data_IF_001838361791
#
_entry.id   IF_001838361791
#
_cell.length_a   1.000
_cell.length_b   1.000
_cell.length_c   1.000
_cell.angle_alpha   90.00
_cell.angle_beta   90.00
_cell.angle_gamma   90.00
#
_symmetry.space_group_name_H-M   'P 1'
#
loop_
_entity.id
_entity.type
_entity.pdbx_description
1 polymer ?
#
# COMPACT_ATOMS: atom_id res chain seq x y z
N UNK A 1 16.06 -12.45 -6.37
CA UNK A 1 17.54 -12.19 -7.61
C UNK A 1 18.43 -12.57 -6.59
N UNK A 2 19.44 -13.40 -7.80
CA UNK A 2 20.32 -13.94 -7.08
C UNK A 2 21.68 -13.05 -7.13
N UNK A 3 22.14 -12.50 -6.22
CA UNK A 3 22.70 -11.30 -5.55
C UNK A 3 23.78 -12.21 -5.00
N UNK A 4 25.05 -11.43 -4.94
CA UNK A 4 26.34 -11.59 -3.52
C UNK A 4 25.39 -11.35 -2.59
N UNK A 5 25.84 -11.92 -1.52
CA UNK A 5 25.18 -11.64 -0.31
C UNK A 5 25.13 -10.33 0.35
N UNK A 6 26.47 -8.94 -0.19
CA UNK A 6 26.85 -7.89 -0.14
C UNK A 6 25.78 -6.97 -0.76
N UNK A 7 24.91 -7.15 -1.70
CA UNK A 7 24.10 -6.59 -2.72
C UNK A 7 22.56 -6.89 -2.24
N UNK A 8 22.10 -7.98 -1.50
CA UNK A 8 21.01 -8.14 -1.50
C UNK A 8 20.10 -7.18 -0.88
N UNK A 9 20.56 -6.00 -0.22
CA UNK A 9 20.15 -5.07 0.55
C UNK A 9 20.24 -3.84 -0.09
N UNK A 10 19.79 -2.77 -0.27
CA UNK A 10 19.99 -1.66 -0.77
C UNK A 10 20.53 -0.84 -0.13
N UNK A 11 20.69 -1.14 1.43
CA UNK A 11 21.87 -0.79 2.35
C UNK A 11 23.07 -0.85 2.38
N UNK A 12 24.44 -0.31 1.98
CA UNK A 12 25.83 -0.76 2.21
C UNK A 12 25.88 -1.31 3.94
N UNK A 13 26.78 -2.17 4.35
CA UNK A 13 27.17 -2.21 5.67
C UNK A 13 27.83 -0.73 5.84
N UNK A 14 27.83 0.38 5.04
CA UNK A 14 28.46 1.72 5.21
C UNK A 14 27.39 3.05 5.91
N UNK A 15 26.04 2.12 5.86
CA UNK A 15 24.58 2.71 5.76
C UNK A 15 24.62 4.15 4.07
N UNK A 16 25.33 3.54 3.29
CA UNK A 16 25.60 4.51 1.96
C UNK A 16 24.72 3.57 1.34
N UNK A 17 23.57 4.35 1.01
CA UNK A 17 22.27 3.88 -0.14
C UNK A 17 23.24 3.80 -1.72
N UNK A 18 22.72 2.54 -1.78
CA UNK A 18 22.90 1.76 -3.47
C UNK A 18 21.77 1.95 -4.30
N UNK A 19 21.85 3.50 -4.79
CA UNK A 19 20.69 4.24 -5.52
C UNK A 19 20.00 2.97 -6.90
N UNK A 20 21.23 2.73 -7.30
CA UNK A 20 20.97 1.33 -8.15
C UNK A 20 20.53 0.25 -7.88
N UNK A 21 20.34 -0.23 -6.94
CA UNK A 21 20.21 -1.46 -5.78
C UNK A 21 18.36 -0.86 -5.49
N UNK A 22 18.28 -0.12 -4.69
CA UNK A 22 17.30 0.27 -4.83
C UNK A 22 16.10 0.26 -5.89
N UNK A 23 16.54 1.34 -7.14
CA UNK A 23 16.05 1.12 -8.26
C UNK A 23 15.58 -0.15 -8.91
N UNK A 24 16.91 -1.07 -9.20
CA UNK A 24 16.10 -2.06 -9.50
C UNK A 24 15.49 -3.30 -8.57
N UNK A 25 15.79 -2.82 -7.24
CA UNK A 25 14.73 -3.91 -6.25
C UNK A 25 13.38 -2.75 -6.47
N UNK A 26 13.28 -2.02 -6.62
CA UNK A 26 11.67 -1.28 -6.27
C UNK A 26 11.08 -1.64 -7.96
N UNK A 27 12.26 -1.83 -9.14
CA UNK A 27 11.43 -2.13 -10.21
C UNK A 27 10.86 -3.27 -10.46
N UNK A 28 11.69 -4.49 -9.42
CA UNK A 28 11.58 -5.64 -9.35
C UNK A 28 10.10 -6.28 -8.96
N UNK A 29 10.11 -5.07 -7.73
CA UNK A 29 8.62 -5.66 -7.10
C UNK A 29 7.36 -5.32 -7.82
N UNK A 30 7.56 -3.61 -8.20
CA UNK A 30 6.72 -3.17 -9.47
C UNK A 30 6.26 -4.06 -10.74
N UNK A 31 7.35 -4.85 -11.00
CA UNK A 31 6.84 -5.81 -12.50
C UNK A 31 6.94 -7.09 -11.83
N UNK A 32 7.14 -7.27 -10.51
CA UNK A 32 6.31 -9.04 -9.68
C UNK A 32 4.71 -8.91 -9.37
N UNK A 33 4.27 -7.25 -9.04
CA UNK A 33 2.78 -6.62 -9.62
C UNK A 33 2.01 -7.19 -10.59
N UNK A 34 2.82 -6.32 -11.93
CA UNK A 34 2.19 -6.33 -12.76
C UNK A 34 1.79 -7.36 -13.49
N UNK A 35 2.77 -8.46 -13.65
CA UNK A 35 2.88 -9.83 -14.18
C UNK A 35 1.69 -10.27 -13.01
N UNK A 36 1.22 -10.34 -11.90
CA UNK A 36 0.86 -11.43 -11.18
C UNK A 36 -0.71 -11.03 -10.96
N UNK A 37 -0.56 -9.43 -10.83
CA UNK A 37 -2.04 -8.87 -10.43
C UNK A 37 -3.31 -9.27 -11.53
N UNK A 38 -3.06 -9.53 -13.27
CA UNK A 38 -4.48 -10.19 -13.52
C UNK A 38 -4.68 -11.16 -13.66
N UNK A 39 -3.97 -11.98 -12.66
CA UNK A 39 -4.19 -13.39 -12.23
C UNK A 39 -4.67 -13.49 -11.02
N UNK A 40 -4.13 -12.45 -10.38
CA UNK A 40 -5.09 -12.65 -8.80
C UNK A 40 -6.43 -12.45 -8.73
N UNK A 41 -6.75 -12.61 -7.86
CA UNK A 41 -8.44 -12.83 -6.81
C UNK A 41 -8.23 -11.46 -6.79
N UNK A 42 -8.20 -10.10 -6.50
CA UNK A 42 -7.87 -9.19 -5.95
C UNK A 42 -8.78 -8.30 -6.55
N UNK A 43 -9.87 -8.28 -6.61
CA UNK A 43 -11.00 -7.12 -6.85
C UNK A 43 -10.35 -5.40 -6.86
N UNK A 44 -9.76 -5.43 -8.29
CA UNK A 44 -9.26 -4.43 -8.63
C UNK A 44 -10.68 -2.98 -9.12
N UNK A 45 -11.48 -3.40 -8.75
CA UNK A 45 -12.66 -2.62 -9.18
C UNK A 45 -12.75 -1.27 -7.75
N UNK A 46 -12.68 -1.48 -6.58
CA UNK A 46 -12.63 -0.25 -5.81
C UNK A 46 -11.45 0.89 -5.86
N UNK A 47 -10.60 0.27 -6.62
CA UNK A 47 -9.16 1.20 -7.13
C UNK A 47 -9.54 1.40 -8.35
N UNK A 48 -10.51 1.77 -9.38
CA UNK A 48 -10.69 2.08 -10.95
C UNK A 48 -10.13 3.69 -10.84
N UNK A 49 -10.18 4.62 -9.71
CA UNK A 49 -10.21 5.96 -9.88
C UNK A 49 -8.69 6.44 -9.89
N UNK A 50 -8.08 5.82 -9.62
CA UNK A 50 -6.78 5.93 -9.37
C UNK A 50 -5.86 5.48 -10.66
N UNK A 51 -5.18 6.48 -11.38
CA UNK A 51 -5.05 6.65 -13.02
C UNK A 51 -3.86 7.53 -12.81
N UNK A 52 -3.39 7.99 -11.53
CA UNK A 52 -2.21 8.77 -11.92
C UNK A 52 -0.90 7.93 -12.54
N UNK A 53 -0.70 6.88 -12.00
CA UNK A 53 1.16 6.21 -12.57
C UNK A 53 0.35 5.24 -13.85
N UNK A 54 -1.33 4.26 -14.02
CA UNK A 54 -0.92 3.68 -15.18
C UNK A 54 -2.55 3.50 -14.85
N UNK A 55 -2.97 3.19 -16.70
CA UNK A 55 -4.56 3.19 -16.49
C UNK A 55 -5.18 1.61 -15.66
N UNK A 56 -6.37 1.35 -15.40
CA UNK A 56 -6.87 0.35 -14.58
C UNK A 56 -7.00 -0.47 -15.86
N UNK A 57 -6.42 -1.78 -15.31
CA UNK A 57 -7.13 -3.33 -15.50
C UNK A 57 -8.07 -4.10 -14.85
N UNK A 58 -9.40 -4.51 -15.24
CA UNK A 58 -9.99 -5.19 -14.33
C UNK A 58 -9.08 -6.63 -14.24
N UNK A 59 -9.30 -6.64 -12.70
CA UNK A 59 -8.92 -8.13 -11.92
C UNK A 59 -10.57 -9.00 -11.82
N UNK A 60 -10.81 -10.30 -12.38
CA UNK A 60 -11.33 -10.86 -11.71
C UNK A 60 -11.55 -11.05 -9.69
N UNK A 61 -12.30 -11.03 -9.22
CA UNK A 61 -12.63 -11.67 -8.07
C UNK A 61 -12.89 -12.96 -7.60
N UNK A 62 -11.88 -13.47 -7.18
CA UNK A 62 -12.00 -15.14 -6.43
C UNK A 62 -12.37 -15.37 -5.12
N UNK A 63 -12.34 -16.56 -4.62
CA UNK A 63 -12.95 -17.40 -3.61
C UNK A 63 -11.48 -18.10 -2.61
N UNK A 64 -10.54 -17.99 -3.41
CA UNK A 64 -9.29 -18.72 -2.41
C UNK A 64 -7.69 -17.83 -2.79
N UNK A 65 -7.61 -17.38 -2.11
CA UNK A 65 -6.34 -16.31 -2.40
C UNK A 65 -5.46 -17.26 -2.73
N UNK A 66 -4.97 -17.15 -4.69
CA UNK A 66 -4.18 -18.15 -5.07
C UNK A 66 -2.75 -17.70 -4.80
N UNK A 67 -1.84 -18.42 -5.43
CA UNK A 67 -0.37 -18.05 -5.68
C UNK A 67 -0.14 -16.63 -6.45
N UNK A 68 -0.69 -16.63 -7.19
CA UNK A 68 -0.61 -15.13 -8.02
C UNK A 68 -1.09 -13.60 -6.95
N UNK A 69 -2.30 -14.25 -6.39
CA UNK A 69 -2.65 -13.23 -5.10
C UNK A 69 -1.67 -13.06 -3.94
N UNK A 70 -1.15 -14.22 -3.74
CA UNK A 70 0.03 -14.22 -2.49
C UNK A 70 1.41 -13.14 -2.87
N UNK A 71 1.68 -13.21 -4.32
CA UNK A 71 2.87 -12.67 -5.06
C UNK A 71 2.54 -11.08 -4.90
N UNK A 72 1.50 -10.66 -5.46
CA UNK A 72 1.07 -9.45 -5.62
C UNK A 72 0.83 -8.47 -4.04
N UNK A 73 0.61 -9.49 -3.16
CA UNK A 73 0.23 -8.60 -1.97
C UNK A 73 1.99 -8.42 -1.29
N UNK A 74 2.50 -9.51 -1.73
CA UNK A 74 4.32 -9.83 -0.95
C UNK A 74 4.80 -8.74 -1.13
N UNK A 75 4.63 -8.54 -2.77
CA UNK A 75 5.48 -7.55 -3.35
C UNK A 75 4.71 -5.81 -3.12
N UNK A 76 3.48 -5.78 -3.15
CA UNK A 76 3.26 -4.70 -2.16
C UNK A 76 3.61 -4.34 -1.20
N UNK A 77 4.01 -5.27 -0.43
CA UNK A 77 4.47 -5.26 1.42
C UNK A 77 6.44 -5.09 1.39
N UNK A 78 6.33 -5.64 0.37
CA UNK A 78 8.20 -4.81 0.03
C UNK A 78 8.34 -3.72 -0.28
N UNK A 79 7.81 -3.30 -1.28
CA UNK A 79 7.61 -1.46 -1.39
C UNK A 79 7.51 -0.48 -0.50
N UNK A 80 6.61 -1.01 0.42
CA UNK A 80 5.99 -0.41 1.72
C UNK A 80 7.26 -0.50 2.69
N UNK A 81 7.69 -1.42 2.71
CA UNK A 81 9.41 -1.97 3.23
C UNK A 81 10.26 -0.68 3.21
N UNK A 82 10.38 -0.64 1.81
CA UNK A 82 11.21 0.36 1.17
C UNK A 82 11.35 1.89 1.08
N UNK A 83 10.54 2.51 1.58
CA UNK A 83 10.06 3.36 2.27
C UNK A 83 10.62 3.67 3.69
N UNK A 84 11.35 2.71 4.04
CA UNK A 84 11.61 2.70 5.32
C UNK A 84 13.06 2.94 5.36
N UNK A 85 13.61 2.82 4.17
CA UNK A 85 14.97 2.75 3.77
C UNK A 85 15.83 4.14 4.60
N UNK A 86 17.01 4.04 4.68
CA UNK A 86 17.25 5.20 6.05
C UNK A 86 18.08 6.28 4.89
N UNK A 87 17.30 6.74 3.89
CA UNK A 87 17.11 7.63 2.81
C UNK A 87 16.04 8.72 3.04
N UNK A 88 16.46 10.15 2.66
CA UNK A 88 15.11 11.32 2.40
C UNK A 88 14.42 9.98 1.05
N UNK A 89 13.04 10.32 1.40
CA UNK A 89 12.29 9.99 0.17
C UNK A 89 12.52 10.83 -0.94
N UNK A 90 12.99 12.07 -0.77
CA UNK A 90 13.10 13.34 -1.95
C UNK A 90 14.80 12.69 -2.88
N UNK A 91 15.28 11.72 -2.08
CA UNK A 91 16.50 11.53 -3.02
C UNK A 91 16.46 10.53 -3.91
N UNK A 92 15.41 9.40 -4.03
CA UNK A 92 15.18 8.98 -5.11
C UNK A 92 14.21 9.67 -6.10
N UNK A 93 14.40 8.96 -7.39
CA UNK A 93 13.83 9.06 -8.46
C UNK A 93 12.12 9.46 -8.22
N UNK A 94 11.83 10.27 -9.38
CA UNK A 94 9.68 10.36 -9.33
C UNK A 94 9.45 9.04 -9.04
N UNK A 95 10.12 8.29 -10.20
CA UNK A 95 9.46 6.70 -10.66
C UNK A 95 8.97 6.31 -9.07
N UNK A 96 9.62 6.63 -7.88
CA UNK A 96 9.23 5.87 -6.63
C UNK A 96 8.30 5.97 -6.68
N UNK A 97 7.08 7.62 -6.81
CA UNK A 97 5.89 8.13 -6.59
C UNK A 97 4.98 7.15 -7.24
N UNK A 98 5.55 6.10 -8.56
CA UNK A 98 4.24 5.43 -9.23
C UNK A 98 4.21 4.10 -8.72
N UNK A 99 5.79 3.85 -8.03
CA UNK A 99 5.74 2.37 -7.44
C UNK A 99 4.93 2.38 -5.71
N UNK A 100 4.79 3.81 -5.70
CA UNK A 100 4.21 3.75 -4.22
C UNK A 100 2.55 3.78 -4.51
N UNK A 101 2.41 4.27 -5.46
CA UNK A 101 0.89 4.25 -5.86
C UNK A 101 0.36 2.97 -5.93
N UNK A 102 1.34 1.94 -6.94
CA UNK A 102 0.87 0.81 -6.99
C UNK A 102 0.84 -0.14 -5.81
N UNK A 103 1.97 0.09 -5.21
CA UNK A 103 1.73 -0.64 -3.84
C UNK A 103 0.43 -0.35 -2.92
N UNK A 104 -0.47 1.23 -2.87
CA UNK A 104 -1.17 1.79 -2.45
C UNK A 104 -2.49 1.09 -2.90
N UNK A 105 -2.60 0.78 -4.14
CA UNK A 105 -3.72 0.42 -5.20
C UNK A 105 -4.03 -1.58 -4.53
N UNK A 106 -2.50 -2.19 -4.04
CA UNK A 106 -2.84 -3.26 -3.99
C UNK A 106 -3.48 -3.47 -2.71
N UNK A 107 -2.69 -3.10 -1.43
CA UNK A 107 -3.53 -2.75 -0.39
C UNK A 107 -4.60 -2.47 -0.01
N UNK A 108 -5.03 -1.69 -0.46
CA UNK A 108 -6.79 -1.11 -0.48
C UNK A 108 -7.69 -2.04 -0.97
N UNK A 109 -7.17 -2.68 -2.65
CA UNK A 109 -7.69 -4.05 -2.91
C UNK A 109 -7.93 -5.04 -1.84
N UNK A 110 -6.77 -5.73 -0.98
CA UNK A 110 -6.90 -6.00 -0.21
C UNK A 110 -8.00 -5.96 0.85
N UNK A 111 -7.72 -4.30 1.75
CA UNK A 111 -8.63 -4.07 2.23
C UNK A 111 -9.94 -4.06 2.24
N UNK A 112 -10.43 -3.62 0.30
CA UNK A 112 -11.58 -3.77 0.15
C UNK A 112 -12.26 -5.44 0.49
N UNK A 113 -11.78 -6.28 0.54
CA UNK A 113 -12.81 -7.86 1.04
C UNK A 113 -13.05 -7.38 2.60
N UNK A 114 -14.36 -8.17 2.41
CA UNK A 114 -15.35 -8.65 3.74
C UNK A 114 -14.33 -8.80 4.70
N UNK A 115 -13.51 -9.81 4.36
CA UNK A 115 -12.65 -10.42 6.14
C UNK A 115 -11.57 -10.63 5.62
N UNK A 116 -10.35 -10.13 6.30
CA UNK A 116 -9.04 -10.59 6.06
C UNK A 116 -8.39 -11.58 7.02
N UNK A 117 -8.69 -12.88 7.17
CA UNK A 117 -7.86 -13.39 8.18
C UNK A 117 -6.58 -13.61 8.92
N UNK A 118 -6.53 -12.76 10.03
CA UNK A 118 -5.12 -12.25 10.56
C UNK A 118 -4.51 -11.40 10.06
N UNK A 119 -3.79 -10.63 10.45
CA UNK A 119 -3.04 -9.51 9.60
C UNK A 119 -3.55 -8.24 9.63
N UNK A 120 -4.64 -7.75 10.08
CA UNK A 120 -5.30 -6.26 9.89
C UNK A 120 -4.16 -4.84 10.22
N UNK A 121 -3.38 -5.16 11.01
CA UNK A 121 -2.47 -4.55 11.71
C UNK A 121 -1.27 -4.24 10.33
N UNK A 122 -0.42 -5.45 9.84
CA UNK A 122 0.36 -5.49 8.50
C UNK A 122 -0.17 -4.45 7.66
N UNK A 123 -1.28 -4.53 7.15
CA UNK A 123 -2.00 -3.51 6.25
C UNK A 123 -2.21 -2.50 6.66
N UNK A 124 -2.81 -2.11 8.00
CA UNK A 124 -3.03 -0.62 8.37
C UNK A 124 -1.83 -0.10 8.46
N UNK A 125 -0.42 -0.77 8.72
CA UNK A 125 0.00 0.07 8.91
C UNK A 125 1.38 0.36 7.52
N UNK A 126 1.11 -0.45 6.69
CA UNK A 126 1.42 -0.45 4.96
C UNK A 126 0.73 0.86 4.31
N UNK A 127 -0.40 0.98 4.50
CA UNK A 127 -1.49 1.82 4.18
C UNK A 127 -0.68 3.04 4.77
N UNK A 128 -0.77 3.21 5.74
CA UNK A 128 -0.23 4.73 6.70
C UNK A 128 0.83 5.09 6.37
N UNK A 129 2.24 3.96 6.02
CA UNK A 129 2.87 4.17 5.18
C UNK A 129 3.26 5.16 4.02
N UNK A 130 2.64 4.04 2.88
CA UNK A 130 2.29 4.64 1.76
C UNK A 130 1.91 6.00 1.72
N UNK A 131 0.54 6.26 2.58
CA UNK A 131 0.14 7.87 2.20
C UNK A 131 0.74 8.39 2.98
N UNK A 132 1.65 8.02 4.07
CA UNK A 132 2.90 9.23 4.66
C UNK A 132 3.87 9.41 3.51
N UNK A 133 4.37 8.24 2.84
CA UNK A 133 5.37 8.66 1.94
C UNK A 133 4.78 9.69 0.90
N UNK A 134 3.43 9.49 0.03
CA UNK A 134 3.04 10.22 -0.80
C UNK A 134 2.76 11.56 -0.34
N UNK A 135 2.47 12.02 0.58
CA UNK A 135 2.76 13.41 1.77
C UNK A 135 3.81 13.73 1.76
N UNK A 136 4.59 13.17 2.01
CA UNK A 136 6.30 13.81 2.05
C UNK A 136 6.93 14.07 0.29
N UNK A 137 6.22 13.86 -0.58
CA UNK A 137 6.47 13.79 -1.98
C UNK A 137 5.87 14.72 -2.43
N UNK A 138 4.70 15.36 -1.92
CA UNK A 138 3.58 15.70 -2.51
C UNK A 138 3.86 17.09 -2.75
N UNK A 139 4.66 17.99 -1.88
CA UNK A 139 5.06 19.82 -2.24
C UNK A 139 5.94 19.28 -3.58
N UNK A 140 6.79 18.57 -3.59
CA UNK A 140 7.88 18.59 -4.41
C UNK A 140 7.17 18.23 -6.08
N UNK A 141 6.07 17.10 -5.80
CA UNK A 141 6.00 15.75 -7.25
C UNK A 141 4.55 16.07 -7.28
N UNK A 142 4.16 16.79 -8.37
CA UNK A 142 2.77 17.11 -8.68
C UNK A 142 2.10 15.57 -8.88
N UNK A 143 2.36 14.39 -9.50
CA UNK A 143 1.96 13.16 -9.46
C UNK A 143 1.90 12.70 -8.09
N UNK A 144 3.07 12.79 -7.00
CA UNK A 144 2.37 12.65 -5.88
C UNK A 144 1.52 13.17 -4.96
N UNK A 145 1.42 14.50 -5.03
CA UNK A 145 -0.12 14.98 -4.55
C UNK A 145 -1.23 14.56 -5.18
N UNK A 146 -1.34 14.22 -6.56
CA UNK A 146 -2.67 13.40 -7.29
C UNK A 146 -3.13 12.41 -7.33
N UNK A 147 -1.34 11.47 -6.98
CA UNK A 147 -1.74 10.09 -6.33
C UNK A 147 -2.06 9.85 -4.80
N UNK A 148 -1.93 10.79 -4.08
CA UNK A 148 -2.35 11.03 -2.35
C UNK A 148 -3.32 11.06 -2.59
N UNK A 149 -4.14 12.25 -3.16
CA UNK A 149 -5.72 12.43 -3.45
C UNK A 149 -6.51 11.55 -3.90
N UNK A 150 -5.77 10.78 -5.01
CA UNK A 150 -6.45 9.51 -5.46
C UNK A 150 -6.48 8.53 -4.14
N UNK A 151 -5.43 8.10 -4.07
CA UNK A 151 -5.98 6.63 -2.84
C UNK A 151 -6.67 7.42 -1.57
N UNK A 152 -6.45 8.56 -1.47
CA UNK A 152 -6.98 8.93 0.20
C UNK A 152 -8.43 8.38 -0.14
N UNK A 153 -9.27 9.45 -2.17
CA UNK A 153 -10.71 9.53 -2.19
C UNK A 153 -10.86 7.70 -1.64
N UNK A 154 -9.71 6.97 -2.70
CA UNK A 154 -10.33 5.80 -2.62
C UNK A 154 -10.77 4.51 -1.57
N UNK A 155 -10.02 5.28 -0.35
CA UNK A 155 -9.88 4.58 0.97
C UNK A 155 -11.34 5.10 1.61
N UNK A 156 -11.38 6.48 1.41
CA UNK A 156 -13.19 6.93 2.03
C UNK A 156 -14.07 5.89 1.19
N UNK A 157 -13.86 5.98 -0.09
CA UNK A 157 -14.92 5.26 -0.47
C UNK A 157 -14.71 3.65 -0.75
N UNK A 158 -13.92 2.96 -0.21
CA UNK A 158 -13.79 1.65 0.34
C UNK A 158 -14.73 1.59 1.90
N UNK A 159 -14.18 2.56 2.42
CA UNK A 159 -14.80 2.27 4.03
C UNK A 159 -16.31 2.77 3.70
N UNK A 160 -17.19 3.47 3.36
CA UNK A 160 -18.30 3.83 2.75
C UNK A 160 -19.34 2.46 2.77
N UNK A 161 -18.51 2.09 1.43
CA UNK A 161 -19.17 1.02 0.85
C UNK A 161 -19.14 -0.33 2.22
N UNK A 162 -17.92 -0.47 2.97
CA UNK A 162 -18.12 -1.69 3.72
C UNK A 162 -19.20 -1.08 4.95
N UNK A 163 -19.29 0.02 5.87
CA UNK A 163 -20.08 0.52 6.68
C UNK A 163 -21.46 0.45 5.90
N UNK A 164 -21.76 0.44 4.85
CA UNK A 164 -23.40 0.46 4.49
C UNK A 164 -23.49 -0.73 3.68
N UNK A 165 -22.83 -2.01 3.82
CA UNK A 165 -22.67 -3.32 4.05
C UNK A 165 -22.83 -4.05 5.29
N UNK A 166 -22.12 -3.17 5.87
CA UNK A 166 -22.16 -3.91 7.57
C UNK A 166 -23.38 -3.73 8.55
N UNK A 167 -24.59 -3.01 7.55
CA UNK A 167 -25.50 -2.88 8.62
C UNK A 167 -26.58 -4.14 8.25
N UNK A 168 -26.26 -4.79 6.88
CA UNK A 168 -27.23 -6.20 6.81
C UNK A 168 -26.44 -6.95 7.95
N UNK A 169 -27.52 -7.58 8.49
CA UNK A 169 -27.31 -8.56 9.02
C UNK A 169 -26.56 -10.06 8.42
N UNK A 170 -27.25 -10.21 6.86
CA UNK A 170 -26.39 -11.25 6.04
C UNK A 170 -25.22 -11.33 5.30
N UNK A 171 -24.27 -9.89 5.57
CA UNK A 171 -23.34 -9.63 5.88
C UNK A 171 -22.02 -10.33 6.07
N UNK A 172 -22.81 -11.05 7.70
CA UNK A 172 -22.25 -11.32 8.12
C UNK A 172 -21.68 -12.49 8.87
N UNK A 173 -22.75 -13.29 7.56
CA UNK A 173 -23.08 -14.91 7.88
C UNK A 173 -22.04 -15.60 7.44
N UNK A 174 -21.62 -16.36 8.52
CA UNK A 174 -20.37 -16.88 8.13
C UNK A 174 -19.19 -16.95 9.85
N UNK A 175 -19.32 -15.56 10.28
CA UNK A 175 -18.38 -15.26 11.32
C UNK A 175 -19.08 -15.38 12.55
N UNK A 176 -17.78 -15.20 13.22
CA UNK A 176 -17.95 -15.38 15.14
C UNK A 176 -18.62 -13.79 15.43
N UNK A 177 -18.94 -13.79 16.33
CA UNK A 177 -19.15 -11.99 17.24
C UNK A 177 -17.77 -11.49 16.86
N UNK A 178 -16.56 -12.34 17.79
CA UNK A 178 -15.13 -11.70 17.56
C UNK A 178 -14.78 -10.91 16.54
N UNK A 179 -14.74 -11.80 15.01
CA UNK A 179 -14.56 -11.74 13.97
C UNK A 179 -15.33 -10.73 13.70
N UNK A 180 -16.33 -10.16 13.68
CA UNK A 180 -17.16 -8.95 13.24
C UNK A 180 -16.78 -7.57 14.25
N UNK A 181 -16.38 -7.87 15.52
CA UNK A 181 -16.15 -6.60 16.31
C UNK A 181 -15.03 -6.56 16.13
N UNK A 182 -13.73 -7.19 15.71
CA UNK A 182 -12.89 -7.13 15.16
C UNK A 182 -12.00 -6.63 13.70
N UNK A 183 -13.15 -7.06 12.74
CA UNK A 183 -13.34 -6.22 11.54
C UNK A 183 -13.60 -4.77 11.39
N UNK A 184 -14.83 -4.91 12.29
CA UNK A 184 -15.60 -2.83 12.57
C UNK A 184 -14.30 -2.01 13.11
N UNK A 185 -13.59 -3.16 14.33
CA UNK A 185 -12.71 -1.60 14.98
C UNK A 185 -11.36 -1.11 14.14
N UNK A 186 -11.15 -2.27 13.23
CA UNK A 186 -10.06 -2.36 12.01
C UNK A 186 -10.48 -1.76 11.21
N UNK A 187 -11.74 -1.78 10.44
CA UNK A 187 -12.15 -0.59 9.60
C UNK A 187 -12.26 0.87 10.17
N UNK A 188 -12.61 1.49 10.98
CA UNK A 188 -12.49 2.54 12.07
C UNK A 188 -10.90 2.95 12.20
N UNK A 189 -10.28 2.33 13.01
CA UNK A 189 -8.85 2.16 13.09
C UNK A 189 -7.86 2.36 11.47
N UNK A 190 -8.23 2.08 10.75
CA UNK A 190 -7.50 2.59 9.15
C UNK A 190 -8.09 3.80 9.06
N UNK A 191 -9.05 3.74 8.54
CA UNK A 191 -9.62 5.37 8.18
C UNK A 191 -9.16 6.23 9.03
N UNK A 192 -9.33 6.38 10.65
CA UNK A 192 -8.89 7.23 10.96
C UNK A 192 -7.43 7.74 11.20
N UNK A 193 -6.59 6.60 11.05
CA UNK A 193 -4.84 7.16 10.59
C UNK A 193 -4.70 7.32 9.16
N UNK A 194 -5.86 7.34 7.96
CA UNK A 194 -5.85 8.23 6.70
C UNK A 194 -6.12 9.30 6.48
N UNK A 195 -7.57 9.63 7.49
CA UNK A 195 -7.63 10.83 7.82
C UNK A 195 -6.79 12.10 8.46
N UNK A 196 -6.47 11.57 10.11
CA UNK A 196 -5.73 12.34 10.75
C UNK A 196 -4.11 12.77 10.09
N UNK A 197 -3.55 11.89 8.99
CA UNK A 197 -2.36 11.42 8.60
C UNK A 197 -1.13 11.93 9.47
N UNK A 198 0.14 11.11 8.85
CA UNK A 198 1.47 11.49 9.87
C UNK A 198 1.07 12.98 10.63
N UNK A 199 1.61 13.12 11.93
CA UNK A 199 1.94 14.53 12.37
C UNK A 199 3.30 15.17 11.55
N UNK A 200 2.44 16.10 10.85
CA UNK A 200 3.77 16.90 9.83
C UNK A 200 4.32 17.87 11.58
N UNK A 201 5.91 16.67 11.31
CA UNK A 201 6.86 17.76 12.24
C UNK A 201 7.35 16.79 12.63
N UNK A 202 8.72 16.64 12.45
CA UNK A 202 10.08 16.71 12.47
C UNK A 202 10.42 17.95 13.51
N UNK A 203 10.72 18.60 14.49
CA UNK A 203 11.18 19.35 14.54
C UNK A 203 11.97 19.51 13.91
N UNK A 204 13.01 21.07 12.82
CA UNK A 204 13.70 21.55 12.54
C UNK A 204 15.27 20.82 13.62
N UNK A 205 16.37 20.00 13.36
CA UNK A 205 17.51 19.84 13.82
C UNK A 205 18.48 21.02 13.35
N UNK A 206 17.92 22.41 13.21
CA UNK A 206 18.93 23.39 12.96
C UNK A 206 19.30 24.11 14.31
N UNK A 207 20.14 23.50 15.10
CA UNK A 207 20.85 24.15 15.96
C UNK A 207 21.54 22.55 16.94
N UNK A 208 22.63 22.41 16.08
CA UNK A 208 24.31 21.65 16.92
C UNK A 208 24.91 22.15 15.88
#
# INVERSE_FOLDING_TARGET
>A
MHLPPAKRDALSQKLQSDEMIFQASMMTHATSIMLHQPHSQLDSSPTRSVTSCAPHRPVPSGDYFNAHTNHTVASAAEISKMITHRVPLLSHTHFFTCVITLSSIVHLCRWALIYIPHDDDELRQQLRLNIGALSELSPVWRAADTALGQVRGVAQEIYRAKKASQINPGYWTGYSSEEVMTSIATDETIMNEIEVGLPTGMPSMDGI
#
